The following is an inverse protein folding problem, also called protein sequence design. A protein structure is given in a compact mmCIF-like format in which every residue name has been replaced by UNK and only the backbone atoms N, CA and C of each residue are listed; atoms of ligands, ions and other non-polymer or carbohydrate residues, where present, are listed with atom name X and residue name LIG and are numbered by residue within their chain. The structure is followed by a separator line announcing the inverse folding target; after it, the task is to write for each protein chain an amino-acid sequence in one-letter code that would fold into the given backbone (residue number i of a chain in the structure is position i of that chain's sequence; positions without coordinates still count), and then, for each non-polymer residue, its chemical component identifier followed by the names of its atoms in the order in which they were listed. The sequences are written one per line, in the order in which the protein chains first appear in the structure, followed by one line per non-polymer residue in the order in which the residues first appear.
data_IF_402398674274
#
_entry.id   IF_402398674274
#
_cell.length_a   1.000
_cell.length_b   1.000
_cell.length_c   1.000
_cell.angle_alpha   90.00
_cell.angle_beta   90.00
_cell.angle_gamma   90.00
#
_symmetry.space_group_name_H-M   'P 1'
#
loop_
_entity.id
_entity.type
_entity.pdbx_description
1 polymer ?
#
# COMPACT_ATOMS: atom_id res chain seq x y z
N UNK A 1 -32.31 -35.09 -58.50
CA UNK A 1 -31.72 -35.27 -56.65
C UNK A 1 -30.82 -34.60 -56.16
N UNK A 2 -30.97 -32.89 -56.20
CA UNK A 2 -29.90 -32.60 -56.26
C UNK A 2 -30.20 -31.21 -54.73
N UNK A 3 -31.14 -31.68 -54.13
CA UNK A 3 -31.28 -30.68 -52.95
C UNK A 3 -30.17 -31.25 -51.23
N UNK A 4 -29.74 -32.88 -51.73
CA UNK A 4 -28.98 -33.41 -50.49
C UNK A 4 -27.76 -33.14 -50.66
N UNK A 5 -27.24 -32.79 -51.56
CA UNK A 5 -25.29 -32.54 -51.83
C UNK A 5 -25.19 -30.78 -51.65
N UNK A 6 -26.07 -30.02 -52.04
CA UNK A 6 -26.42 -28.41 -51.52
C UNK A 6 -26.21 -28.50 -50.23
N UNK A 7 -26.81 -29.11 -49.20
CA UNK A 7 -26.72 -28.99 -47.64
C UNK A 7 -25.77 -29.89 -47.09
N UNK A 8 -25.04 -30.65 -47.93
CA UNK A 8 -24.13 -30.92 -47.04
C UNK A 8 -22.67 -30.47 -47.51
N UNK A 9 -22.57 -29.84 -48.40
CA UNK A 9 -21.58 -28.18 -48.37
C UNK A 9 -21.86 -26.94 -47.52
N UNK A 10 -23.36 -26.90 -47.50
CA UNK A 10 -23.16 -25.74 -46.46
C UNK A 10 -23.46 -26.18 -45.26
N UNK A 11 -23.12 -27.30 -44.59
CA UNK A 11 -22.38 -27.68 -43.24
C UNK A 11 -21.69 -27.29 -42.52
N UNK A 12 -21.89 -27.05 -41.09
CA UNK A 12 -20.97 -26.30 -40.05
C UNK A 12 -19.69 -27.65 -40.16
N UNK A 13 -18.55 -28.06 -40.44
CA UNK A 13 -17.48 -28.14 -40.37
C UNK A 13 -16.35 -27.89 -39.70
N UNK A 14 -15.45 -29.00 -38.89
CA UNK A 14 -14.37 -28.78 -38.50
C UNK A 14 -13.55 -28.08 -39.86
N UNK A 15 -12.37 -26.84 -39.45
CA UNK A 15 -11.44 -26.57 -40.79
C UNK A 15 -9.65 -26.96 -40.10
N UNK A 16 -8.75 -27.05 -40.46
CA UNK A 16 -7.77 -27.42 -40.15
C UNK A 16 -7.12 -25.76 -39.79
N UNK A 17 -6.56 -25.58 -38.49
CA UNK A 17 -5.90 -23.83 -38.19
C UNK A 17 -4.98 -23.76 -39.27
N UNK A 18 -4.24 -24.14 -39.92
CA UNK A 18 -2.90 -24.15 -40.65
C UNK A 18 -3.70 -23.73 -42.13
N UNK A 19 -4.99 -24.01 -42.42
CA UNK A 19 -5.61 -23.34 -43.53
C UNK A 19 -6.05 -22.03 -43.14
N UNK A 20 -6.72 -21.48 -41.88
CA UNK A 20 -7.36 -20.29 -42.00
C UNK A 20 -5.98 -18.98 -41.85
N UNK A 21 -4.67 -20.15 -41.04
CA UNK A 21 -3.76 -19.30 -40.73
C UNK A 21 -2.48 -19.14 -42.12
N UNK A 22 -2.89 -19.71 -42.70
CA UNK A 22 -2.13 -19.44 -44.91
C UNK A 22 -3.23 -18.04 -45.07
N UNK A 23 -4.54 -18.67 -45.12
CA UNK A 23 -5.48 -17.46 -45.34
C UNK A 23 -5.48 -16.14 -45.09
N UNK A 24 -4.92 -15.83 -44.12
CA UNK A 24 -4.80 -14.84 -43.05
C UNK A 24 -3.51 -14.12 -43.58
N UNK A 25 -2.16 -15.04 -43.84
CA UNK A 25 -1.02 -14.36 -44.02
C UNK A 25 -1.51 -13.81 -45.64
N UNK A 26 -1.97 -14.60 -46.29
CA UNK A 26 -2.27 -14.41 -47.96
C UNK A 26 -3.12 -12.75 -48.04
N UNK A 27 -3.76 -12.47 -46.57
CA UNK A 27 -4.83 -11.06 -46.56
C UNK A 27 -5.93 -11.88 -47.51
N UNK A 28 -6.36 -12.97 -47.57
CA UNK A 28 -7.47 -13.64 -48.43
C UNK A 28 -8.58 -13.51 -47.64
N UNK A 29 -8.85 -13.88 -46.46
CA UNK A 29 -10.33 -13.11 -46.10
C UNK A 29 -10.90 -11.87 -45.68
N UNK A 30 -12.20 -11.77 -45.86
CA UNK A 30 -12.26 -10.27 -45.76
C UNK A 30 -13.00 -10.73 -44.14
N UNK A 31 -13.02 -9.59 -42.88
CA UNK A 31 -13.62 -9.89 -41.47
C UNK A 31 -14.94 -8.97 -41.72
N UNK A 32 -15.87 -10.11 -41.29
CA UNK A 32 -17.45 -9.15 -40.96
C UNK A 32 -17.54 -8.63 -39.52
N UNK A 33 -17.00 -9.78 -39.16
CA UNK A 33 -17.25 -9.03 -37.35
C UNK A 33 -16.32 -10.26 -36.63
N UNK A 34 -15.94 -9.11 -35.68
CA UNK A 34 -14.70 -9.72 -34.45
C UNK A 34 -15.53 -9.37 -33.24
N UNK A 35 -15.23 -9.85 -32.06
CA UNK A 35 -15.49 -9.74 -31.36
C UNK A 35 -14.29 -9.77 -30.17
N UNK A 36 -13.26 -9.39 -29.42
CA UNK A 36 -12.24 -9.38 -28.79
C UNK A 36 -12.79 -8.85 -27.04
N UNK A 37 -12.04 -9.92 -26.28
CA UNK A 37 -11.88 -9.50 -24.64
C UNK A 37 -10.81 -10.04 -23.91
N UNK A 38 -10.35 -9.01 -23.84
CA UNK A 38 -8.82 -9.53 -23.19
C UNK A 38 -7.91 -10.04 -23.72
N UNK A 39 -7.01 -11.28 -23.98
CA UNK A 39 -6.76 -12.00 -24.58
C UNK A 39 -7.44 -13.35 -25.56
N UNK A 40 -8.98 -13.32 -25.67
CA UNK A 40 -9.86 -13.62 -26.09
C UNK A 40 -10.26 -13.36 -27.09
N UNK A 41 -10.26 -13.36 -28.78
CA UNK A 41 -11.07 -12.68 -28.93
C UNK A 41 -11.66 -14.30 -30.37
N UNK A 42 -13.28 -13.84 -30.82
CA UNK A 42 -13.87 -14.79 -32.05
C UNK A 42 -13.74 -13.75 -33.20
N UNK A 43 -13.70 -14.56 -34.52
CA UNK A 43 -14.22 -13.57 -35.56
C UNK A 43 -15.23 -14.46 -36.27
N UNK A 44 -15.87 -14.02 -37.41
CA UNK A 44 -16.78 -14.12 -38.61
C UNK A 44 -16.02 -13.65 -39.65
N UNK A 45 -15.40 -14.39 -40.44
CA UNK A 45 -13.96 -14.22 -41.27
C UNK A 45 -15.20 -14.98 -43.18
N UNK A 46 -15.04 -14.54 -44.09
CA UNK A 46 -15.27 -14.50 -44.81
C UNK A 46 -14.28 -14.65 -46.68
N UNK A 47 -14.19 -16.33 -47.09
CA UNK A 47 -13.62 -16.72 -48.09
C UNK A 47 -13.77 -15.82 -49.53
N UNK A 48 -13.56 -15.07 -50.16
CA UNK A 48 -14.31 -14.81 -51.11
C UNK A 48 -14.58 -15.54 -52.63
N UNK A 49 -12.64 -15.97 -53.11
CA UNK A 49 -12.89 -17.36 -53.76
C UNK A 49 -14.05 -18.20 -53.91
N UNK A 50 -13.86 -19.01 -52.51
CA UNK A 50 -14.24 -20.27 -52.76
C UNK A 50 -16.02 -20.17 -51.60
N UNK A 51 -16.49 -19.00 -51.66
CA UNK A 51 -17.80 -18.66 -50.99
C UNK A 51 -17.28 -19.51 -49.59
N UNK A 52 -17.10 -19.23 -49.08
CA UNK A 52 -16.37 -20.14 -47.65
C UNK A 52 -16.62 -19.37 -46.24
N UNK A 53 -17.40 -19.35 -45.12
CA UNK A 53 -17.43 -18.90 -43.85
C UNK A 53 -16.67 -19.51 -43.21
N UNK A 54 -15.77 -18.34 -42.41
CA UNK A 54 -15.17 -19.25 -41.16
C UNK A 54 -15.19 -18.44 -39.85
N UNK A 55 -15.85 -19.06 -39.05
CA UNK A 55 -16.26 -18.61 -37.67
C UNK A 55 -14.74 -19.23 -36.71
N UNK A 56 -13.68 -18.32 -36.14
CA UNK A 56 -12.41 -18.69 -36.27
C UNK A 56 -12.31 -18.15 -34.07
N UNK A 57 -12.03 -18.88 -33.52
CA UNK A 57 -11.69 -18.61 -31.83
C UNK A 57 -9.94 -18.16 -31.91
N UNK A 58 -9.57 -17.06 -31.16
CA UNK A 58 -8.51 -16.88 -31.03
C UNK A 58 -7.79 -17.17 -29.09
N UNK A 59 -6.67 -17.41 -29.11
CA UNK A 59 -6.41 -17.10 -27.90
C UNK A 59 -4.47 -16.09 -27.91
N UNK A 60 -4.51 -14.82 -27.19
CA UNK A 60 -3.13 -14.22 -27.92
C UNK A 60 -2.95 -14.15 -29.29
N UNK A 61 -4.38 -14.15 -30.15
CA UNK A 61 -4.25 -13.82 -31.28
C UNK A 61 -3.62 -15.26 -31.88
N UNK A 62 -3.26 -16.08 -31.57
CA UNK A 62 -2.93 -17.28 -32.33
C UNK A 62 -4.71 -17.97 -31.99
N UNK A 63 -4.64 -18.61 -33.61
CA UNK A 63 -6.12 -19.37 -33.67
C UNK A 63 -6.29 -20.31 -32.85
N UNK A 64 -6.88 -20.38 -32.20
CA UNK A 64 -7.15 -21.95 -31.39
C UNK A 64 -8.42 -22.57 -31.94
N UNK A 65 -9.23 -22.74 -32.56
CA UNK A 65 -10.51 -23.79 -33.53
C UNK A 65 -10.61 -22.69 -34.45
N UNK A 66 -10.98 -23.29 -35.26
CA UNK A 66 -11.58 -23.14 -36.59
C UNK A 66 -12.91 -24.29 -37.13
N UNK A 67 -14.51 -23.05 -37.38
CA UNK A 67 -14.95 -23.99 -38.11
C UNK A 67 -15.42 -23.74 -39.32
N UNK A 68 -15.56 -24.10 -40.31
CA UNK A 68 -16.27 -23.71 -41.63
C UNK A 68 -17.63 -23.99 -42.07
N UNK A 69 -18.21 -23.22 -43.06
CA UNK A 69 -19.28 -23.43 -43.35
C UNK A 69 -19.61 -22.66 -45.09
N UNK A 70 -20.21 -23.04 -45.91
CA UNK A 70 -20.89 -22.89 -47.10
C UNK A 70 -21.66 -22.08 -47.34
N UNK A 71 -22.14 -21.17 -45.98
CA UNK A 71 -23.15 -19.87 -46.19
C UNK A 71 -23.23 -19.49 -44.81
N UNK A 72 -23.88 -18.15 -45.04
CA UNK A 72 -23.83 -17.40 -43.08
C UNK A 72 -24.71 -18.10 -42.34
N UNK A 73 -25.32 -18.62 -42.92
CA UNK A 73 -26.47 -19.23 -42.23
C UNK A 73 -26.43 -20.12 -41.10
N UNK A 74 -25.28 -20.90 -41.40
CA UNK A 74 -24.78 -21.95 -40.61
C UNK A 74 -23.32 -21.39 -39.98
N UNK A 75 -22.26 -20.59 -40.33
CA UNK A 75 -21.43 -20.05 -39.64
C UNK A 75 -21.90 -18.80 -38.48
N UNK A 76 -22.95 -18.09 -38.42
CA UNK A 76 -23.27 -17.29 -37.72
C UNK A 76 -23.44 -17.81 -36.00
N UNK A 77 -24.42 -18.52 -36.25
CA UNK A 77 -24.20 -19.85 -34.74
C UNK A 77 -23.00 -20.32 -34.07
N UNK A 78 -21.93 -20.54 -35.00
CA UNK A 78 -20.70 -21.12 -34.79
C UNK A 78 -20.20 -19.83 -33.87
N UNK A 79 -20.28 -18.53 -34.76
CA UNK A 79 -19.25 -17.64 -34.48
C UNK A 79 -19.73 -16.87 -32.96
N UNK A 80 -21.32 -16.88 -32.72
CA UNK A 80 -22.25 -16.63 -31.61
C UNK A 80 -21.48 -17.61 -30.44
N UNK A 81 -21.62 -18.96 -31.00
CA UNK A 81 -21.32 -19.77 -29.64
C UNK A 81 -19.61 -19.31 -29.41
N UNK A 82 -18.50 -18.94 -30.44
CA UNK A 82 -17.26 -18.58 -29.85
C UNK A 82 -17.18 -17.00 -29.71
N UNK A 83 -18.11 -16.38 -29.63
CA UNK A 83 -17.90 -15.27 -28.79
C UNK A 83 -18.70 -15.70 -27.38
N UNK A 84 -19.56 -16.53 -26.82
CA UNK A 84 -19.69 -16.94 -25.49
C UNK A 84 -18.95 -17.98 -24.82
N UNK A 85 -17.94 -18.38 -25.57
CA UNK A 85 -16.84 -19.39 -24.94
C UNK A 85 -15.92 -18.30 -24.86
N UNK A 86 -15.33 -17.22 -25.43
CA UNK A 86 -14.36 -16.17 -25.68
C UNK A 86 -14.79 -15.39 -24.24
N UNK A 87 -16.19 -15.18 -23.99
CA UNK A 87 -16.43 -14.10 -22.86
C UNK A 87 -16.49 -14.55 -22.01
N UNK A 88 -16.57 -15.95 -21.50
CA UNK A 88 -16.64 -17.14 -20.24
C UNK A 88 -15.11 -16.74 -19.91
N UNK A 89 -14.32 -17.41 -20.94
CA UNK A 89 -12.66 -17.53 -20.41
C UNK A 89 -12.53 -16.21 -19.97
N UNK A 90 -12.75 -15.22 -20.65
CA UNK A 90 -12.47 -13.72 -20.55
C UNK A 90 -12.98 -13.32 -18.67
N UNK A 91 -13.70 -13.79 -18.44
CA UNK A 91 -14.31 -13.31 -16.81
C UNK A 91 -13.26 -13.71 -15.73
N UNK A 92 -12.80 -15.00 -16.00
CA UNK A 92 -11.72 -14.89 -14.93
C UNK A 92 -10.14 -14.18 -15.04
N UNK A 93 -10.00 -13.67 -16.22
CA UNK A 93 -9.05 -12.26 -16.36
C UNK A 93 -9.80 -11.30 -15.47
N UNK A 94 -10.89 -10.97 -15.84
CA UNK A 94 -11.74 -9.90 -15.48
C UNK A 94 -11.90 -9.94 -13.73
N UNK A 95 -12.02 -11.07 -13.39
CA UNK A 95 -11.67 -11.21 -12.07
C UNK A 95 -10.61 -11.09 -11.17
N UNK A 96 -9.44 -11.49 -11.64
CA UNK A 96 -8.62 -11.16 -11.73
C UNK A 96 -7.83 -9.69 -11.64
N UNK A 97 -7.98 -9.32 -12.77
CA UNK A 97 -7.89 -7.95 -12.82
C UNK A 97 -8.42 -7.11 -11.55
N UNK A 98 -9.50 -7.19 -11.33
CA UNK A 98 -10.47 -6.71 -10.30
C UNK A 98 -9.57 -6.70 -9.26
N UNK A 99 -9.81 -8.27 -8.40
CA UNK A 99 -8.57 -8.74 -6.96
C UNK A 99 -6.95 -7.89 -7.12
N UNK A 100 -6.72 -8.00 -8.05
CA UNK A 100 -5.19 -7.29 -8.41
C UNK A 100 -5.31 -5.53 -7.58
N UNK A 101 -6.08 -5.26 -8.51
CA UNK A 101 -7.03 -3.65 -7.93
C UNK A 101 -7.33 -3.00 -6.71
N UNK A 102 -7.72 -4.37 -6.07
CA UNK A 102 -8.12 -3.97 -4.55
C UNK A 102 -6.90 -4.57 -3.83
N UNK A 103 -6.03 -5.74 -3.99
CA UNK A 103 -5.06 -5.88 -3.54
C UNK A 103 -3.83 -4.43 -3.19
N UNK A 104 -3.94 -4.07 -4.69
CA UNK A 104 -2.87 -2.85 -4.51
C UNK A 104 -3.48 -1.60 -3.71
N UNK A 105 -4.17 -1.22 -3.74
CA UNK A 105 -5.45 -0.57 -2.64
C UNK A 105 -5.54 -0.86 -1.64
N UNK A 106 -5.60 -1.89 -1.07
CA UNK A 106 -5.30 -2.07 0.58
C UNK A 106 -3.73 -1.80 1.23
N UNK A 107 -2.97 -2.84 -0.35
CA UNK A 107 -1.12 -2.84 -0.01
C UNK A 107 -0.98 -1.10 0.19
N UNK A 108 -1.61 -0.37 -0.18
CA UNK A 108 -1.22 1.08 -0.36
C UNK A 108 -1.64 1.74 1.14
N UNK A 109 -3.16 1.12 1.46
CA UNK A 109 -3.14 1.57 2.92
C UNK A 109 -2.81 1.08 4.39
N UNK A 110 -2.34 -0.13 3.83
CA UNK A 110 -1.39 -0.98 4.92
C UNK A 110 -0.22 0.35 5.34
N UNK A 111 0.41 0.22 4.04
CA UNK A 111 1.49 1.02 4.06
C UNK A 111 1.58 2.42 4.88
N UNK A 112 0.10 3.65 4.34
CA UNK A 112 0.02 4.47 4.99
C UNK A 112 -0.18 4.29 6.64
N UNK A 113 -0.69 3.50 7.31
CA UNK A 113 -1.49 3.47 8.28
C UNK A 113 -0.20 2.86 9.23
N UNK A 114 0.68 1.97 9.02
CA UNK A 114 2.13 1.49 9.43
C UNK A 114 2.77 3.25 9.74
N UNK A 115 3.02 3.41 8.43
CA UNK A 115 3.81 5.10 8.31
C UNK A 115 2.98 6.17 9.77
N UNK A 116 1.92 6.12 9.41
CA UNK A 116 0.83 6.85 10.86
C UNK A 116 1.29 6.14 12.28
N UNK A 117 1.06 4.55 12.46
CA UNK A 117 1.36 4.15 13.75
C UNK A 117 3.52 4.36 14.17
N UNK A 118 3.98 3.98 13.26
CA UNK A 118 5.27 4.71 13.55
C UNK A 118 5.79 6.09 13.82
N UNK A 119 5.16 7.20 13.74
CA UNK A 119 5.24 8.47 13.50
C UNK A 119 4.19 8.83 15.09
N UNK A 120 3.20 7.95 15.25
CA UNK A 120 2.64 7.91 16.78
C UNK A 120 3.63 7.38 17.90
N UNK A 121 4.36 6.40 17.19
CA UNK A 121 5.18 5.19 18.46
C UNK A 121 6.51 7.39 18.85
N UNK A 122 7.13 7.35 17.64
CA UNK A 122 7.85 8.16 17.81
C UNK A 122 7.73 9.42 18.91
N UNK A 123 6.38 10.23 18.27
CA UNK A 123 5.76 11.10 19.13
C UNK A 123 5.89 10.93 20.89
N UNK A 124 5.25 9.56 20.80
CA UNK A 124 5.06 8.95 22.63
C UNK A 124 6.43 8.83 23.04
N UNK A 125 7.50 8.22 22.26
CA UNK A 125 8.55 8.37 22.68
C UNK A 125 9.41 9.92 22.87
N UNK A 126 9.38 10.15 22.23
CA UNK A 126 9.88 12.03 23.04
C UNK A 126 9.23 12.57 24.00
N UNK A 127 7.79 12.67 23.87
CA UNK A 127 7.01 13.26 24.86
C UNK A 127 7.16 12.77 26.33
N UNK A 128 7.38 11.13 26.10
CA UNK A 128 7.95 10.41 27.69
C UNK A 128 8.95 11.23 28.19
N UNK A 129 9.87 11.04 27.16
CA UNK A 129 11.17 11.28 27.43
C UNK A 129 11.42 12.92 28.13
N UNK A 130 10.71 13.84 27.03
CA UNK A 130 10.63 15.17 27.72
C UNK A 130 9.62 15.30 29.15
N UNK A 131 8.80 14.69 29.49
CA UNK A 131 8.10 14.58 30.57
C UNK A 131 9.15 14.33 31.98
N UNK A 132 10.12 13.51 31.73
CA UNK A 132 11.47 12.76 32.37
C UNK A 132 12.13 13.86 32.23
N UNK A 133 12.77 14.14 31.92
CA UNK A 133 13.46 15.54 31.56
C UNK A 133 13.15 16.45 32.39
N UNK A 134 11.51 17.09 32.40
CA UNK A 134 10.81 17.98 33.32
C UNK A 134 10.85 17.42 34.80
N UNK A 135 10.58 16.30 35.11
CA UNK A 135 10.09 16.23 35.93
C UNK A 135 11.85 16.07 37.16
N UNK A 136 12.77 15.68 36.31
CA UNK A 136 13.93 15.43 37.06
C UNK A 136 14.92 16.85 37.41
N UNK A 137 13.85 17.77 36.27
CA UNK A 137 14.47 19.27 36.65
C UNK A 137 14.02 19.82 37.98
N UNK A 138 12.81 19.67 38.09
CA UNK A 138 11.70 20.05 39.45
C UNK A 138 12.35 19.41 40.52
N UNK A 139 12.69 18.43 40.52
CA UNK A 139 13.46 17.39 41.80
C UNK A 139 14.55 18.38 42.38
N UNK A 140 15.27 19.04 41.07
CA UNK A 140 16.70 19.34 41.46
C UNK A 140 16.48 20.95 41.76
N UNK A 141 15.42 21.46 41.40
CA UNK A 141 14.71 22.74 41.39
C UNK A 141 14.33 22.81 43.51
N UNK A 142 13.51 21.60 43.58
CA UNK A 142 12.98 21.32 44.99
C UNK A 142 14.48 21.32 45.89
N UNK A 143 15.10 20.29 45.58
CA UNK A 143 16.44 19.92 46.10
C UNK A 143 17.21 21.48 46.75
N UNK A 144 17.60 22.01 45.45
CA UNK A 144 17.70 23.76 45.95
C UNK A 144 17.52 24.27 46.86
N UNK A 145 15.84 24.39 46.74
CA UNK A 145 15.63 25.33 47.67
C UNK A 145 15.20 24.87 48.44
N UNK A 146 15.64 23.52 49.35
CA UNK A 146 16.06 22.77 50.26
C UNK A 146 17.03 23.32 50.93
N UNK A 147 18.35 23.37 50.40
CA UNK A 147 20.07 23.90 50.90
C UNK A 147 19.70 25.09 51.03
N UNK A 148 19.63 25.58 49.90
CA UNK A 148 19.15 27.14 49.65
C UNK A 148 18.56 27.32 51.76
N UNK A 149 17.61 26.92 51.90
CA UNK A 149 16.60 27.06 53.60
C UNK A 149 17.80 26.57 54.60
N UNK A 150 18.05 25.41 54.35
CA UNK A 150 19.44 24.69 55.16
C UNK A 150 20.66 26.11 55.40
N UNK A 151 21.18 26.66 54.21
CA UNK A 151 22.26 27.22 54.63
C UNK A 151 21.87 29.10 54.98
N UNK A 152 20.77 29.38 54.74
CA UNK A 152 20.25 30.70 55.86
C UNK A 152 19.93 30.06 57.07
N UNK A 153 19.49 28.94 57.61
CA UNK A 153 19.22 28.98 58.79
C UNK A 153 20.67 28.44 59.71
N UNK A 154 21.61 27.79 59.03
CA UNK A 154 23.37 27.62 59.36
C UNK A 154 23.96 29.16 59.25
N UNK A 155 23.47 30.45 58.73
CA UNK A 155 24.23 31.48 58.92
C UNK A 155 23.56 32.40 59.75
N UNK A 156 22.14 32.22 60.04
CA UNK A 156 21.21 32.85 61.31
C UNK A 156 22.01 32.19 62.50
N UNK A 157 22.61 31.14 62.08
CA UNK A 157 23.18 30.20 63.68
C UNK A 157 24.38 30.98 64.20
N UNK A 158 25.05 30.90 63.08
CA UNK A 158 26.41 31.37 62.99
C UNK A 158 26.65 33.11 63.04
N UNK A 159 25.55 33.82 63.13
CA UNK A 159 25.28 34.94 63.80
C UNK A 159 25.03 35.08 64.85
N UNK A 160 24.22 34.57 65.08
CA UNK A 160 24.06 34.15 66.88
C UNK A 160 25.39 34.02 67.81
N UNK A 161 25.54 32.78 67.07
CA UNK A 161 27.01 32.26 68.10
C UNK A 161 28.24 33.37 67.96
N UNK A 162 28.33 34.21 66.88
CA UNK A 162 29.51 35.55 66.72
C UNK A 162 29.07 36.51 67.93
N UNK A 163 27.76 36.95 67.70
CA UNK A 163 26.75 37.88 68.89
C UNK A 163 27.20 37.14 70.33
N UNK A 164 27.25 35.87 70.56
CA UNK A 164 27.18 35.56 71.85
C UNK A 164 28.79 35.71 72.50
N UNK A 165 29.44 35.34 71.49
CA UNK A 165 31.34 35.20 71.70
C UNK A 165 31.75 37.07 71.68
N UNK A 166 30.96 37.98 70.56
CA UNK A 166 31.29 39.37 71.26
C UNK A 166 30.72 39.95 72.38
N UNK A 167 29.45 39.02 72.98
CA UNK A 167 29.01 39.67 74.30
C UNK A 167 29.98 39.55 75.32
N UNK A 168 30.54 37.97 75.46
CA UNK A 168 31.25 37.46 76.15
C UNK A 168 32.67 37.95 76.49
N UNK A 169 33.30 38.26 75.38
CA UNK A 169 34.18 39.22 74.92
C UNK A 169 34.56 40.44 75.66
N UNK A 170 33.35 40.74 75.16
CA UNK A 170 32.88 42.54 76.39
C UNK A 170 32.87 42.26 77.41
N UNK A 171 32.58 41.75 78.18
CA UNK A 171 31.95 41.07 79.55
C UNK A 171 33.22 40.96 80.19
N UNK A 172 34.40 40.20 79.25
CA UNK A 172 35.64 39.56 80.31
C UNK A 172 36.28 40.84 79.61
N UNK A 173 36.78 41.55 79.32
CA UNK A 173 37.22 43.20 79.09
C UNK A 173 37.25 44.35 80.17
N UNK A 174 35.97 43.93 80.45
CA UNK A 174 35.37 44.97 81.38
C UNK A 174 36.11 44.30 82.76
N UNK A 175 36.51 42.79 83.29
CA UNK A 175 36.83 41.96 84.26
C UNK A 175 38.11 42.06 84.35
N UNK A 176 39.20 42.93 83.22
CA UNK A 176 40.49 42.65 83.50
C UNK A 176 40.46 43.86 84.56
N UNK A 177 41.08 43.04 85.22
CA UNK A 177 42.11 44.10 86.81
C UNK A 177 42.98 45.29 86.33
N UNK A 178 42.51 46.61 86.72
CA UNK A 178 43.92 47.34 86.49
C UNK A 178 44.88 47.02 87.94
N UNK A 179 45.83 46.33 87.34
CA UNK A 179 47.09 46.44 88.10
C UNK A 179 47.42 47.66 88.78
N UNK A 180 48.03 48.06 89.86
CA UNK A 180 48.48 49.43 90.36
C UNK A 180 49.49 49.78 90.40
N UNK A 181 49.78 50.79 89.87
CA UNK A 181 51.39 51.12 89.79
C UNK A 181 51.37 52.42 91.43
N UNK A 182 52.58 52.03 92.19
CA UNK A 182 53.00 52.02 93.08
C UNK A 182 52.96 53.62 93.49
N UNK A 183 52.80 53.55 94.64
CA UNK A 183 53.51 55.02 95.63
C UNK A 183 53.52 54.07 97.47
#
# INVERSE_FOLDING_TARGET
MSASTQSAANALQAAQIAEVEWLIQQSALAVFRTFQSFAYSASLLFYPRDLTYYAVLYHEDAVWRVLKAGDVDAAEPAFRHFVEQAARLAEAELRRAHLQAQNEQFARLIAESEAQVERSRVDLQRGSAQDQEVALRQEVRKDLAQLESRRVAAQAQLNKLQRQMHQLTATSNENVPHLPSAR
#
